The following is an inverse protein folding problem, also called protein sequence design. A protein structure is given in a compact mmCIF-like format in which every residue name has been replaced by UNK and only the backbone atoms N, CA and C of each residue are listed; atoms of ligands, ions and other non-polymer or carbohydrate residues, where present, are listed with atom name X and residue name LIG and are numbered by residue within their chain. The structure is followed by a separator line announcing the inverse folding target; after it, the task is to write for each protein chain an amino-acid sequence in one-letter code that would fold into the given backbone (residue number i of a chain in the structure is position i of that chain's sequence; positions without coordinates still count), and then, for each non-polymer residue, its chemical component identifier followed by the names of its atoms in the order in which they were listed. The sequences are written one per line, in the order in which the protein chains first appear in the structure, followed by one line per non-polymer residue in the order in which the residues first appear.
data_IF_795624616310
#
_entry.id   IF_795624616310
#
_cell.length_a   1.000
_cell.length_b   1.000
_cell.length_c   1.000
_cell.angle_alpha   90.00
_cell.angle_beta   90.00
_cell.angle_gamma   90.00
#
_symmetry.space_group_name_H-M   'P 1'
#
loop_
_entity.id
_entity.type
_entity.pdbx_description
1 polymer ?
#
# COMPACT_ATOMS: atom_id res chain seq x y z
N UNK A 1 -20.43 -7.72 2.73
CA UNK A 1 -19.26 -8.11 3.94
C UNK A 1 -18.26 -8.99 3.20
N UNK A 2 -18.17 -9.77 2.48
CA UNK A 2 -17.41 -10.96 2.67
C UNK A 2 -16.26 -10.56 1.50
N UNK A 3 -16.05 -9.76 0.86
CA UNK A 3 -15.41 -9.20 -0.75
C UNK A 3 -13.83 -8.65 0.55
N UNK A 4 -14.18 -7.79 1.20
CA UNK A 4 -12.94 -7.04 2.21
C UNK A 4 -12.35 -8.23 2.74
N UNK A 5 -13.19 -9.29 3.56
CA UNK A 5 -11.99 -10.25 4.22
C UNK A 5 -10.95 -11.47 3.26
N UNK A 6 -11.08 -11.42 2.02
CA UNK A 6 -10.96 -11.88 1.14
C UNK A 6 -9.07 -11.45 0.49
N UNK A 7 -9.17 -9.96 0.52
CA UNK A 7 -8.00 -9.17 0.63
C UNK A 7 -6.85 -9.74 1.45
N UNK A 8 -7.16 -9.31 2.47
CA UNK A 8 -6.23 -10.21 4.08
C UNK A 8 -5.89 -11.66 3.42
N UNK A 9 -6.35 -12.16 3.09
CA UNK A 9 -6.07 -13.45 3.16
C UNK A 9 -4.81 -13.15 1.98
N UNK A 10 -4.14 -14.55 2.60
CA UNK A 10 -1.88 -14.59 2.26
C UNK A 10 -1.97 -14.64 0.71
N UNK A 11 -2.91 -15.18 0.56
CA UNK A 11 -3.09 -16.10 -1.02
C UNK A 11 -3.23 -14.50 -1.97
N UNK A 12 -3.87 -13.78 -1.62
CA UNK A 12 -4.19 -12.52 -2.45
C UNK A 12 -2.16 -11.95 -2.51
N UNK A 13 -1.76 -11.78 -1.12
CA UNK A 13 -0.59 -11.04 -0.97
C UNK A 13 0.48 -11.71 -1.79
N UNK A 14 0.53 -13.39 -2.12
CA UNK A 14 1.58 -14.00 -2.86
C UNK A 14 1.02 -13.80 -4.29
N UNK A 15 -0.14 -13.97 -4.82
CA UNK A 15 -0.63 -13.45 -5.95
C UNK A 15 0.00 -12.34 -6.05
N UNK A 16 -0.08 -11.29 -5.59
CA UNK A 16 -0.19 -9.44 -5.98
C UNK A 16 0.67 -9.11 -5.09
N UNK A 17 2.21 -9.39 -5.34
CA UNK A 17 3.51 -8.60 -4.82
C UNK A 17 3.58 -7.10 -4.69
N UNK A 18 3.85 -6.37 -4.23
CA UNK A 18 4.66 -5.11 -4.29
C UNK A 18 5.10 -4.72 -5.46
N UNK A 19 6.20 -5.69 -6.29
CA UNK A 19 7.19 -5.44 -7.00
C UNK A 19 6.07 -5.20 -8.40
N UNK A 20 5.25 -5.91 -8.43
CA UNK A 20 4.13 -5.97 -9.13
C UNK A 20 3.36 -4.71 -9.22
N UNK A 21 3.17 -4.15 -7.85
CA UNK A 21 2.32 -2.52 -7.90
C UNK A 21 3.53 -1.43 -8.78
N UNK A 22 4.65 -1.50 -8.55
CA UNK A 22 5.42 -0.84 -8.96
C UNK A 22 4.85 -0.65 -10.60
N UNK A 23 4.46 -1.89 -11.28
CA UNK A 23 4.62 -2.03 -12.22
C UNK A 23 3.57 -1.52 -13.11
N UNK A 24 2.87 -1.45 -12.36
CA UNK A 24 1.29 -0.75 -12.42
C UNK A 24 1.11 1.06 -12.17
N UNK A 25 2.38 1.31 -12.42
CA UNK A 25 2.41 2.82 -12.42
C UNK A 25 1.83 2.90 -10.44
N UNK A 26 1.62 1.98 -9.48
CA UNK A 26 1.13 2.79 -8.56
C UNK A 26 2.61 2.96 -7.41
N UNK A 27 2.72 3.90 -6.54
CA UNK A 27 3.76 4.73 -5.96
C UNK A 27 3.71 4.27 -4.50
N UNK A 28 4.63 4.13 -3.64
CA UNK A 28 4.62 3.70 -2.14
C UNK A 28 4.15 5.30 -1.57
N UNK A 29 3.25 5.36 -0.80
CA UNK A 29 3.09 6.43 -0.18
C UNK A 29 3.99 6.67 0.93
N UNK A 30 4.68 5.75 1.06
CA UNK A 30 5.94 5.86 2.68
C UNK A 30 6.92 6.47 1.82
N UNK A 31 6.96 6.50 0.49
CA UNK A 31 8.74 6.78 -0.46
C UNK A 31 8.18 8.81 -1.13
N UNK A 32 6.90 8.44 -1.39
CA UNK A 32 6.97 9.96 -1.70
C UNK A 32 6.39 10.73 -1.06
N UNK A 33 7.44 11.98 -0.66
CA UNK A 33 7.21 13.19 -0.91
C UNK A 33 5.73 13.86 -0.98
N UNK A 34 4.55 13.29 -0.43
CA UNK A 34 3.35 13.97 -0.47
C UNK A 34 3.34 15.55 0.15
N UNK A 35 3.51 16.59 -0.41
CA UNK A 35 3.39 17.82 0.63
C UNK A 35 3.02 17.76 1.59
N UNK A 36 1.53 17.14 1.74
CA UNK A 36 0.73 16.83 2.79
C UNK A 36 1.27 15.44 3.72
N UNK A 37 1.86 16.06 4.89
CA UNK A 37 1.43 14.54 5.65
C UNK A 37 0.79 14.89 6.83
N UNK A 38 -0.20 13.54 6.48
CA UNK A 38 -1.25 13.50 7.91
C UNK A 38 -0.71 13.18 8.78
N UNK A 39 0.36 13.22 9.51
CA UNK A 39 0.46 12.14 10.26
C UNK A 39 0.91 12.97 11.62
N UNK A 40 0.52 12.94 12.87
CA UNK A 40 0.81 13.74 14.20
C UNK A 40 2.21 13.01 14.56
N UNK A 41 3.03 11.79 13.88
CA UNK A 41 3.58 11.23 14.46
C UNK A 41 4.75 11.56 13.13
N UNK A 42 5.09 12.63 11.95
CA UNK A 42 6.30 12.59 11.44
C UNK A 42 7.33 13.58 12.64
N UNK A 43 8.02 12.74 12.86
CA UNK A 43 8.68 13.41 13.59
C UNK A 43 10.31 13.93 13.01
N UNK A 44 10.83 14.91 13.26
CA UNK A 44 11.92 16.01 13.40
C UNK A 44 13.18 15.06 13.37
#
# INVERSE_FOLDING_TARGET
MWRWRNSASPLAHYAMPNKWLDSLTLYDMGKVETGYVFSAYAKW
#
